data_IF_180812660184
#
_entry.id   IF_180812660184
#
_cell.length_a   1.000
_cell.length_b   1.000
_cell.length_c   1.000
_cell.angle_alpha   90.00
_cell.angle_beta   90.00
_cell.angle_gamma   90.00
#
_symmetry.space_group_name_H-M   'P 1'
#
loop_
_entity.id
_entity.type
_entity.pdbx_description
1 polymer ?
#
# COMPACT_ATOMS: atom_id res chain seq x y z
N UNK A 1 -15.51 -19.26 -5.38
CA UNK A 1 -14.90 -18.26 -6.27
C UNK A 1 -13.71 -18.44 -6.37
N UNK A 2 -13.12 -17.97 -7.52
CA UNK A 2 -12.21 -17.74 -7.92
C UNK A 2 -11.12 -16.54 -7.63
N UNK A 3 -10.25 -17.46 -6.91
CA UNK A 3 -9.55 -16.06 -6.23
C UNK A 3 -8.25 -15.40 -6.88
N UNK A 4 -7.99 -14.08 -6.80
CA UNK A 4 -7.09 -13.69 -7.86
C UNK A 4 -5.69 -14.70 -7.64
N UNK A 5 -5.32 -15.14 -6.50
CA UNK A 5 -4.45 -16.62 -6.57
C UNK A 5 -4.54 -17.23 -7.74
N UNK A 6 -5.61 -17.69 -7.75
CA UNK A 6 -5.94 -18.81 -8.88
C UNK A 6 -5.98 -18.37 -10.02
N UNK A 7 -6.12 -16.76 -10.40
CA UNK A 7 -6.19 -16.76 -11.72
C UNK A 7 -4.89 -16.39 -11.98
N UNK A 8 -3.74 -15.63 -11.19
CA UNK A 8 -2.78 -15.49 -11.52
C UNK A 8 -1.84 -17.11 -11.51
N UNK A 9 -2.05 -18.12 -10.76
CA UNK A 9 -1.46 -19.21 -10.98
C UNK A 9 -2.02 -19.78 -11.75
N UNK A 10 -3.12 -19.75 -12.98
CA UNK A 10 -3.30 -20.49 -14.05
C UNK A 10 -3.13 -19.87 -15.51
N UNK A 11 -3.43 -18.14 -15.43
CA UNK A 11 -3.84 -17.69 -16.54
C UNK A 11 -2.47 -16.63 -16.51
N UNK A 12 -2.00 -15.91 -15.29
CA UNK A 12 -0.55 -14.59 -15.56
C UNK A 12 0.43 -15.35 -15.48
N UNK A 13 0.67 -16.73 -14.54
CA UNK A 13 1.88 -17.29 -14.77
C UNK A 13 2.35 -17.47 -15.98
N UNK A 14 1.31 -18.68 -16.65
CA UNK A 14 1.75 -19.59 -18.27
C UNK A 14 1.52 -18.32 -19.15
N UNK A 15 1.33 -17.25 -19.01
CA UNK A 15 1.55 -16.03 -20.17
C UNK A 15 2.99 -15.48 -20.01
N UNK A 16 3.32 -15.11 -18.89
CA UNK A 16 4.56 -14.45 -18.55
C UNK A 16 5.48 -15.12 -18.65
N UNK A 17 5.45 -16.49 -18.52
CA UNK A 17 6.34 -17.90 -18.98
C UNK A 17 6.60 -17.86 -20.66
N UNK A 18 5.80 -17.79 -21.30
CA UNK A 18 5.75 -17.87 -22.83
C UNK A 18 6.42 -16.74 -23.56
N UNK A 19 5.98 -15.40 -22.93
CA UNK A 19 6.32 -13.75 -23.32
C UNK A 19 7.53 -13.62 -23.17
N UNK A 20 8.19 -14.12 -21.50
CA UNK A 20 9.52 -13.94 -21.20
C UNK A 20 10.59 -14.76 -21.79
N UNK A 21 9.95 -16.44 -21.83
CA UNK A 21 10.67 -17.09 -22.47
C UNK A 21 11.37 -18.08 -20.58
N UNK A 22 11.01 -18.06 -19.90
CA UNK A 22 11.80 -18.12 -18.76
C UNK A 22 11.85 -19.50 -18.68
N UNK A 23 12.86 -19.93 -18.20
CA UNK A 23 12.89 -21.64 -17.97
C UNK A 23 13.10 -21.96 -16.58
N UNK A 24 13.66 -20.25 -15.45
CA UNK A 24 13.10 -21.11 -14.25
C UNK A 24 11.57 -20.79 -13.53
N UNK A 25 10.93 -21.17 -12.87
CA UNK A 25 9.64 -20.95 -12.42
C UNK A 25 9.96 -20.16 -11.16
N UNK A 26 11.28 -19.64 -10.34
CA UNK A 26 11.40 -19.13 -9.31
C UNK A 26 11.54 -17.62 -9.53
N UNK A 27 12.09 -17.42 -10.89
CA UNK A 27 12.37 -16.34 -11.60
C UNK A 27 10.81 -15.21 -11.79
N UNK A 28 9.76 -16.11 -11.53
CA UNK A 28 8.42 -15.17 -12.08
C UNK A 28 8.42 -14.05 -11.18
N UNK A 29 7.52 -12.82 -11.63
CA UNK A 29 7.31 -11.79 -10.81
C UNK A 29 6.00 -12.21 -10.07
N UNK A 30 6.19 -11.75 -8.65
CA UNK A 30 4.73 -12.05 -7.48
C UNK A 30 4.98 -10.91 -7.31
N UNK A 31 3.42 -11.03 -6.73
CA UNK A 31 2.89 -10.11 -5.70
C UNK A 31 3.64 -9.95 -3.96
N UNK A 32 4.08 -9.09 -3.63
CA UNK A 32 4.95 -9.14 -2.69
C UNK A 32 4.05 -8.34 -1.47
N UNK A 33 3.51 -7.11 -1.52
CA UNK A 33 2.85 -6.19 -1.03
C UNK A 33 1.87 -5.21 -1.61
N UNK A 34 0.84 -4.89 -0.98
CA UNK A 34 0.13 -3.35 -1.02
C UNK A 34 0.87 -2.57 0.22
N UNK A 35 0.84 -1.35 -0.39
CA UNK A 35 0.71 -0.24 0.73
C UNK A 35 0.01 0.52 0.56
N UNK A 36 -0.87 0.88 1.13
CA UNK A 36 -1.96 1.99 1.71
C UNK A 36 -1.55 3.05 2.04
N UNK A 37 -1.46 4.50 1.45
CA UNK A 37 -0.58 5.31 2.25
C UNK A 37 -1.79 7.15 1.90
N UNK A 38 -2.17 7.33 2.74
CA UNK A 38 -2.79 8.64 2.29
C UNK A 38 -2.38 9.35 3.39
N UNK A 39 -1.87 10.67 2.30
CA UNK A 39 -1.09 12.39 2.79
C UNK A 39 -2.70 13.01 3.36
N UNK A 40 -2.29 13.56 4.53
CA UNK A 40 -3.48 14.37 5.24
C UNK A 40 -2.41 15.49 5.48
N UNK A 41 -2.43 16.85 4.64
CA UNK A 41 -1.71 17.66 5.01
C UNK A 41 -2.32 18.46 5.41
N UNK A 42 -3.43 18.32 5.93
CA UNK A 42 -4.74 19.90 6.54
C UNK A 42 -4.27 19.09 8.18
N UNK A 43 -4.37 18.03 8.62
CA UNK A 43 -4.29 17.78 9.40
C UNK A 43 -3.07 17.75 10.65
N UNK A 44 -2.56 18.39 10.32
CA UNK A 44 -1.26 19.65 10.98
C UNK A 44 -2.08 20.75 12.15
N UNK A 45 -3.34 20.44 11.38
CA UNK A 45 -4.18 21.79 12.10
C UNK A 45 -5.67 20.89 13.24
N UNK A 46 -5.80 20.17 12.78
CA UNK A 46 -6.65 19.38 13.38
C UNK A 46 -6.42 17.42 13.90
N UNK A 47 -5.96 17.77 14.67
CA UNK A 47 -5.44 16.22 14.94
C UNK A 47 -6.83 14.88 15.24
N UNK A 48 -7.92 15.34 14.92
CA UNK A 48 -9.25 15.02 14.79
C UNK A 48 -9.19 14.03 13.42
N UNK A 49 -8.87 14.92 12.68
CA UNK A 49 -8.54 14.20 11.58
C UNK A 49 -7.66 13.33 11.19
N UNK A 50 -7.06 12.76 11.73
CA UNK A 50 -6.28 12.15 11.88
C UNK A 50 -6.76 10.73 12.08
N UNK A 51 -7.19 10.65 13.58
CA UNK A 51 -7.98 9.67 13.89
C UNK A 51 -9.45 8.94 13.38
N UNK A 52 -10.05 9.83 12.08
CA UNK A 52 -11.11 10.14 11.47
C UNK A 52 -10.60 9.08 10.41
N UNK A 53 -9.42 9.44 9.75
CA UNK A 53 -8.35 8.90 8.36
C UNK A 53 -8.11 7.50 9.07
N UNK A 54 -7.57 7.12 10.00
CA UNK A 54 -7.46 6.05 10.70
C UNK A 54 -8.14 4.94 10.73
N UNK A 55 -9.28 5.27 11.26
CA UNK A 55 -10.13 4.48 11.34
C UNK A 55 -11.16 3.98 10.25
N UNK A 56 -11.18 5.25 9.06
CA UNK A 56 -11.59 5.35 7.75
C UNK A 56 -10.35 4.29 7.33
N UNK A 57 -9.18 3.86 6.80
CA UNK A 57 -8.18 3.21 6.24
C UNK A 57 -8.34 1.99 7.02
N UNK A 58 -8.76 1.62 8.39
CA UNK A 58 -8.44 0.75 9.09
C UNK A 58 -10.16 -0.22 8.66
N UNK A 59 -11.02 0.54 8.29
CA UNK A 59 -12.21 -0.24 7.79
C UNK A 59 -11.87 -1.23 6.68
N UNK A 60 -11.34 0.07 5.65
CA UNK A 60 -11.39 -0.57 4.22
C UNK A 60 -10.59 -1.63 4.18
N UNK A 61 -9.01 -1.32 4.60
CA UNK A 61 -8.16 -2.58 4.92
C UNK A 61 -8.33 -3.69 5.84
N UNK A 62 -9.24 -3.37 6.37
CA UNK A 62 -9.15 -4.58 7.47
C UNK A 62 -8.11 -4.93 8.22
N UNK A 63 -7.36 -3.83 8.55
CA UNK A 63 -5.98 -3.36 8.81
C UNK A 63 -5.39 -2.63 9.76
N UNK A 64 -5.30 -2.04 11.14
CA UNK A 64 -4.52 -1.04 11.33
C UNK A 64 -3.93 -0.40 11.20
N UNK A 65 -4.22 1.35 10.66
CA UNK A 65 -3.69 1.56 10.01
C UNK A 65 -2.80 2.03 10.59
N UNK A 66 -1.28 2.33 10.56
CA UNK A 66 -0.07 3.01 11.11
C UNK A 66 -0.06 4.69 10.67
N UNK A 67 0.29 5.29 12.19
CA UNK A 67 0.47 6.91 11.85
C UNK A 67 1.43 7.20 11.61
N UNK A 68 2.24 7.60 10.50
CA UNK A 68 3.67 7.85 10.24
C UNK A 68 3.38 9.50 10.53
N UNK A 69 4.41 9.56 11.00
CA UNK A 69 4.98 11.48 11.78
C UNK A 69 6.12 12.10 10.98
N UNK A 70 6.59 12.97 11.27
CA UNK A 70 7.71 14.22 10.31
C UNK A 70 8.65 13.72 10.52
N UNK A 71 9.60 13.52 9.82
CA UNK A 71 10.90 13.01 9.62
C UNK A 71 11.44 14.14 10.14
N UNK A 72 11.25 15.78 9.29
CA UNK A 72 12.15 16.67 9.41
C UNK A 72 10.95 17.96 9.10
N UNK A 73 11.05 19.07 9.73
CA UNK A 73 10.60 20.18 10.23
C UNK A 73 10.80 21.06 8.84
N UNK A 74 9.26 21.07 8.14
CA UNK A 74 8.85 21.94 6.83
C UNK A 74 8.44 22.78 7.19
N UNK A 75 8.98 24.53 6.53
CA UNK A 75 8.23 25.26 7.45
C UNK A 75 7.58 25.57 6.16
N UNK A 76 7.33 25.76 5.32
CA UNK A 76 6.48 25.88 4.11
C UNK A 76 4.84 25.30 4.06
N UNK A 77 5.28 24.18 4.95
CA UNK A 77 3.97 23.22 4.90
C UNK A 77 3.86 23.18 6.98
N UNK A 78 4.28 24.06 7.50
CA UNK A 78 4.11 24.11 8.53
C UNK A 78 4.10 22.81 9.70
N UNK A 79 5.48 22.63 9.09
CA UNK A 79 5.70 20.76 9.35
C UNK A 79 6.76 21.20 10.56
N UNK A 80 6.52 20.21 11.98
CA UNK A 80 7.86 20.15 12.55
C UNK A 80 7.99 18.54 12.70
N UNK A 81 9.01 18.37 12.85
CA UNK A 81 9.54 16.95 13.02
C UNK A 81 9.09 16.71 14.87
N UNK A 82 8.47 15.46 14.90
CA UNK A 82 7.91 14.62 15.74
C UNK A 82 6.41 13.76 15.27
#
# INVERSE_FOLDING_TARGET
MATLKEDYEKKVRPLLQEEFNLTNVMVMPRFEKDVLNMGLGEAVQNPKIVEKAVNKLTLIASQRAVVTRAKKSIATFKLREG
#
